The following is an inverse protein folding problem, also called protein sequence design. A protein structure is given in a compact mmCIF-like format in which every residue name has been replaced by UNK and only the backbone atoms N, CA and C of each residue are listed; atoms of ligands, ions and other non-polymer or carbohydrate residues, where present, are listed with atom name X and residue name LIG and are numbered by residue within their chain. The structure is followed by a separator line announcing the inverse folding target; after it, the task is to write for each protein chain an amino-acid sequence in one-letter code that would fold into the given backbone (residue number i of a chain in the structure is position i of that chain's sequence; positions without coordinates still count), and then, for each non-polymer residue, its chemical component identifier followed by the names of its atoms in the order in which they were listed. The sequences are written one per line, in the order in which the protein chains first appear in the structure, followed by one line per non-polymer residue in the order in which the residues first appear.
data_IF_029351321077
#
_entry.id   IF_029351321077
#
_cell.length_a   1.000
_cell.length_b   1.000
_cell.length_c   1.000
_cell.angle_alpha   90.00
_cell.angle_beta   90.00
_cell.angle_gamma   90.00
#
_symmetry.space_group_name_H-M   'P 1'
#
loop_
_entity.id
_entity.type
_entity.pdbx_description
1 polymer ?
#
# COMPACT_ATOMS: atom_id res chain seq x y z
N UNK A 1 22.80 -36.96 4.83
CA UNK A 1 21.69 -36.80 5.57
C UNK A 1 21.42 -35.08 6.59
N UNK A 2 21.04 -34.65 5.99
CA UNK A 2 19.71 -34.03 5.57
C UNK A 2 20.11 -32.91 4.73
N UNK A 3 19.37 -32.11 3.75
CA UNK A 3 19.27 -30.74 3.13
C UNK A 3 17.87 -30.68 2.95
N UNK A 4 17.82 -29.38 4.14
CA UNK A 4 16.35 -28.95 4.65
C UNK A 4 16.05 -27.49 3.31
N UNK A 5 15.32 -27.78 2.18
CA UNK A 5 15.06 -26.78 1.96
C UNK A 5 13.35 -26.89 1.60
N UNK A 6 12.45 -27.44 2.38
CA UNK A 6 11.16 -27.18 1.82
C UNK A 6 11.01 -25.70 2.83
N UNK A 7 10.43 -24.90 2.21
CA UNK A 7 9.14 -23.84 2.32
C UNK A 7 8.89 -23.52 0.91
N UNK A 8 8.93 -23.49 -0.11
CA UNK A 8 8.07 -23.38 -1.75
C UNK A 8 6.55 -22.64 -1.15
N UNK A 9 6.52 -21.83 -1.61
CA UNK A 9 5.40 -20.78 -1.67
C UNK A 9 4.17 -21.94 -1.92
N UNK A 10 3.31 -21.51 -1.60
CA UNK A 10 1.87 -22.35 -1.91
C UNK A 10 1.32 -22.01 -3.54
N UNK A 11 1.85 -23.13 -4.17
CA UNK A 11 1.79 -23.25 -5.89
C UNK A 11 0.07 -23.57 -5.59
N UNK A 12 -1.25 -22.43 -6.45
CA UNK A 12 -2.33 -22.64 -6.36
C UNK A 12 -2.52 -23.84 -7.34
N UNK A 13 -2.94 -24.84 -7.20
CA UNK A 13 -3.47 -26.01 -8.01
C UNK A 13 -5.06 -25.20 -8.06
N UNK A 14 -4.96 -24.93 -9.41
CA UNK A 14 -6.29 -24.18 -10.43
C UNK A 14 -6.35 -25.72 -11.52
N UNK A 15 -7.31 -26.94 -10.84
CA UNK A 15 -8.32 -27.29 -12.35
C UNK A 15 -9.27 -26.45 -12.43
N UNK A 16 -9.10 -26.72 -13.80
CA UNK A 16 -10.26 -25.56 -14.61
C UNK A 16 -9.68 -24.49 -15.08
N UNK A 17 -9.52 -23.62 -15.99
CA UNK A 17 -9.13 -22.34 -16.06
C UNK A 17 -10.10 -21.39 -16.41
N UNK A 18 -10.72 -20.81 -14.98
CA UNK A 18 -11.13 -19.60 -15.32
C UNK A 18 -10.84 -19.01 -14.15
N UNK A 19 -9.77 -17.78 -14.22
CA UNK A 19 -9.45 -17.09 -13.14
C UNK A 19 -10.27 -16.16 -12.64
N UNK A 20 -10.75 -16.51 -11.22
CA UNK A 20 -11.66 -15.63 -11.09
C UNK A 20 -11.07 -14.17 -10.40
N UNK A 21 -11.93 -12.95 -11.26
CA UNK A 21 -11.68 -11.67 -10.65
C UNK A 21 -11.50 -11.62 -9.07
N UNK A 22 -9.94 -11.08 -9.26
CA UNK A 22 -9.20 -11.12 -7.82
C UNK A 22 -10.80 -10.14 -6.96
N UNK A 23 -10.96 -10.56 -5.79
CA UNK A 23 -12.31 -9.85 -4.75
C UNK A 23 -11.07 -7.94 -4.45
N UNK A 24 -12.11 -7.26 -4.71
CA UNK A 24 -11.93 -5.82 -4.32
C UNK A 24 -12.94 -5.37 -3.37
N UNK A 25 -12.38 -4.90 -2.44
CA UNK A 25 -13.34 -4.06 -1.67
C UNK A 25 -13.02 -2.29 -1.36
N UNK A 26 -14.15 -1.29 -1.14
CA UNK A 26 -13.84 0.11 -0.70
C UNK A 26 -13.82 0.35 0.48
N UNK A 27 -12.81 0.89 0.78
CA UNK A 27 -12.58 1.43 2.38
C UNK A 27 -12.40 3.16 2.19
N UNK A 28 -13.14 3.50 3.60
CA UNK A 28 -12.45 5.09 4.20
C UNK A 28 -11.51 4.73 4.16
N UNK A 29 -10.29 5.80 3.88
CA UNK A 29 -8.59 5.52 4.13
C UNK A 29 -8.40 6.70 5.59
N UNK A 30 -7.72 6.43 6.41
CA UNK A 30 -7.35 7.27 6.77
C UNK A 30 -6.04 7.72 7.04
N UNK A 31 -4.93 8.49 7.45
CA UNK A 31 -3.45 8.34 7.83
C UNK A 31 -3.10 9.14 8.81
N UNK A 32 -1.79 8.98 8.92
CA UNK A 32 -1.13 9.16 10.43
C UNK A 32 0.24 8.56 10.84
N UNK A 33 0.81 9.65 11.80
CA UNK A 33 2.13 8.86 12.20
C UNK A 33 1.83 7.93 12.70
N UNK A 34 3.28 7.05 12.47
CA UNK A 34 3.18 5.96 13.77
C UNK A 34 4.96 5.64 13.96
N UNK A 35 5.36 5.35 15.18
CA UNK A 35 5.92 5.42 15.78
C UNK A 35 7.51 4.75 14.59
N UNK A 36 7.30 3.65 13.94
CA UNK A 36 7.87 2.94 13.21
C UNK A 36 8.20 4.03 11.99
N UNK A 37 7.76 4.70 11.26
CA UNK A 37 7.49 5.89 10.34
C UNK A 37 8.22 7.00 10.79
N UNK A 38 7.88 7.34 12.12
CA UNK A 38 8.74 8.55 12.91
C UNK A 38 9.91 8.22 13.15
N UNK A 39 10.54 6.87 13.43
CA UNK A 39 11.84 6.61 13.53
C UNK A 39 12.68 6.48 12.38
N UNK A 40 12.01 6.01 11.52
CA UNK A 40 12.58 5.52 10.14
C UNK A 40 12.62 6.81 9.29
N UNK A 41 12.22 7.69 9.43
CA UNK A 41 11.87 9.42 9.25
C UNK A 41 13.37 10.39 9.33
N UNK A 42 13.29 10.13 10.79
CA UNK A 42 14.14 10.52 11.82
C UNK A 42 15.69 10.05 11.44
N UNK A 43 15.43 9.20 11.31
CA UNK A 43 17.02 8.35 11.07
C UNK A 43 17.47 9.20 10.36
N UNK A 44 17.13 10.08 9.01
CA UNK A 44 17.80 10.32 8.09
C UNK A 44 18.06 9.28 6.74
N UNK A 45 17.77 8.21 6.99
CA UNK A 45 18.03 7.41 5.56
C UNK A 45 16.65 6.51 5.34
N UNK A 46 16.00 7.51 4.45
CA UNK A 46 14.66 6.93 4.09
C UNK A 46 14.82 6.01 2.60
N UNK A 47 16.08 6.11 2.03
CA UNK A 47 16.50 5.32 1.44
C UNK A 47 16.55 3.78 2.07
N UNK A 48 16.37 3.22 2.95
CA UNK A 48 16.73 2.16 3.51
C UNK A 48 15.17 0.94 3.00
N UNK A 49 15.28 -0.17 2.91
CA UNK A 49 14.08 -0.54 2.72
C UNK A 49 13.30 -0.67 4.24
N UNK A 50 13.77 -0.54 5.36
CA UNK A 50 12.73 0.18 6.69
C UNK A 50 11.99 0.98 6.20
N UNK A 51 12.17 2.17 5.82
CA UNK A 51 11.37 2.83 5.34
C UNK A 51 10.30 2.91 4.17
N UNK A 52 10.31 1.99 3.27
CA UNK A 52 9.32 0.97 2.39
C UNK A 52 8.54 0.75 3.33
N UNK A 53 8.96 -0.58 4.11
CA UNK A 53 8.42 -1.21 5.00
C UNK A 53 7.17 -0.56 6.16
N UNK A 54 7.58 0.81 6.26
CA UNK A 54 6.91 1.79 7.27
C UNK A 54 6.33 2.45 7.35
N UNK A 55 6.02 2.73 5.93
CA UNK A 55 5.46 3.78 4.81
C UNK A 55 4.48 3.54 4.05
N UNK A 56 4.97 2.32 3.05
CA UNK A 56 4.39 1.30 2.10
C UNK A 56 3.47 0.36 2.51
N UNK A 57 2.51 0.77 3.57
CA UNK A 57 1.67 -0.38 3.92
C UNK A 57 0.22 -0.05 4.57
N UNK A 58 -0.44 -0.91 4.46
CA UNK A 58 -2.18 -0.34 4.62
C UNK A 58 -2.19 -1.34 5.83
N UNK A 59 -2.75 -0.58 6.58
CA UNK A 59 -3.31 -1.90 7.93
C UNK A 59 -5.13 -1.85 7.65
N UNK A 60 -5.39 -2.84 7.86
CA UNK A 60 -6.84 -3.31 7.81
C UNK A 60 -7.92 -3.95 8.80
N UNK A 61 -9.06 -4.32 9.03
CA UNK A 61 -9.58 -5.18 10.11
C UNK A 61 -9.69 -6.64 9.34
N UNK A 62 -9.69 -7.05 10.94
CA UNK A 62 -9.54 -8.69 10.48
C UNK A 62 -10.75 -8.99 9.02
N UNK A 63 -12.17 -8.47 9.28
CA UNK A 63 -13.59 -8.80 8.48
C UNK A 63 -12.48 -8.05 6.86
N UNK A 64 -11.93 -7.16 6.93
CA UNK A 64 -11.86 -6.85 5.38
C UNK A 64 -10.63 -7.82 4.78
N UNK A 65 -9.84 -8.67 5.82
CA UNK A 65 -8.83 -9.23 5.01
C UNK A 65 -9.22 -10.80 4.27
N UNK A 66 -10.81 -11.00 5.58
CA UNK A 66 -11.08 -12.05 5.04
C UNK A 66 -12.09 -11.47 3.54
N UNK A 67 -12.82 -10.49 3.39
CA UNK A 67 -13.31 -10.30 2.33
C UNK A 67 -11.92 -10.29 1.20
N UNK A 68 -10.90 -9.68 1.14
CA UNK A 68 -10.07 -9.79 0.42
C UNK A 68 -9.03 -11.14 -0.14
N UNK A 69 -9.50 -12.31 1.06
CA UNK A 69 -9.05 -13.38 0.91
C UNK A 69 -7.79 -13.18 1.17
N UNK A 70 -6.86 -12.19 1.94
CA UNK A 70 -5.39 -12.17 1.57
C UNK A 70 -4.87 -12.78 3.14
N UNK A 71 -3.34 -12.93 3.30
CA UNK A 71 -2.88 -12.96 4.59
C UNK A 71 -2.18 -11.83 4.50
N UNK A 72 -1.77 -11.76 6.33
CA UNK A 72 -1.23 -10.50 6.53
C UNK A 72 0.39 -10.46 5.79
N UNK A 73 1.18 -9.40 5.66
CA UNK A 73 2.58 -9.07 4.22
C UNK A 73 1.85 -9.37 3.19
N UNK A 74 0.75 -9.48 2.61
CA UNK A 74 0.39 -9.78 1.43
C UNK A 74 0.15 -8.25 0.26
N UNK A 75 0.85 -8.11 -0.87
CA UNK A 75 0.71 -6.95 -1.55
C UNK A 75 -0.29 -6.44 -1.98
N UNK A 76 -1.22 -5.16 -2.21
CA UNK A 76 -2.17 -5.35 -2.54
C UNK A 76 -1.90 -3.38 -3.34
N UNK A 77 -3.06 -3.88 -4.42
CA UNK A 77 -3.22 -2.46 -4.92
C UNK A 77 -3.92 -1.41 -4.12
N UNK A 78 -3.37 -0.59 -3.96
CA UNK A 78 -4.32 0.61 -3.25
C UNK A 78 -4.69 1.41 -4.19
N UNK A 79 -6.09 2.02 -4.42
CA UNK A 79 -6.61 2.64 -6.00
C UNK A 79 -7.60 3.82 -5.65
N UNK A 80 -7.43 5.04 -5.72
CA UNK A 80 -8.42 6.18 -5.54
C UNK A 80 -8.72 7.04 -6.78
N UNK A 81 -9.47 8.22 -6.89
CA UNK A 81 -9.40 8.73 -7.98
C UNK A 81 -8.48 9.99 -8.53
N UNK A 82 -7.85 9.88 -7.85
CA UNK A 82 -5.83 10.24 -7.55
C UNK A 82 -5.44 9.77 -7.82
N UNK A 83 -4.84 8.35 -7.77
CA UNK A 83 -3.93 7.82 -8.43
C UNK A 83 -3.92 6.50 -7.56
N UNK A 84 -2.75 5.77 -8.16
CA UNK A 84 -2.94 4.26 -7.28
C UNK A 84 -1.78 3.60 -6.90
N UNK A 85 -1.28 3.16 -5.65
CA UNK A 85 0.29 2.65 -5.34
C UNK A 85 -0.04 1.25 -4.92
N UNK A 86 1.29 0.26 -4.66
CA UNK A 86 1.09 -0.69 -4.55
C UNK A 86 1.88 -0.73 -2.99
N UNK A 87 1.00 -1.50 -1.85
CA UNK A 87 1.38 -1.42 -0.21
C UNK A 87 1.17 -2.98 0.19
N UNK A 88 1.62 -3.26 1.18
CA UNK A 88 1.91 -4.18 2.04
C UNK A 88 0.72 -4.34 2.87
N UNK A 89 -0.27 -5.36 3.09
CA UNK A 89 -1.26 -5.40 3.83
C UNK A 89 -1.05 -5.85 4.79
N UNK A 90 -1.28 -5.29 5.97
CA UNK A 90 -1.33 -5.56 7.71
C UNK A 90 -2.28 -5.57 8.69
N UNK A 91 -2.70 -6.58 9.45
CA UNK A 91 -3.73 -6.34 10.67
C UNK A 91 -3.56 -5.26 11.45
N UNK A 92 -4.44 -4.27 11.14
CA UNK A 92 -4.98 -3.35 12.45
C UNK A 92 -4.62 -3.50 13.95
N UNK A 93 -3.76 -3.21 14.62
CA UNK A 93 -3.16 -3.38 16.18
C UNK A 93 -4.66 -2.78 16.41
N UNK A 94 -5.76 -1.80 16.29
CA UNK A 94 -6.76 -1.19 16.46
C UNK A 94 -7.96 -1.40 15.91
N UNK A 95 -8.19 -2.89 15.23
CA UNK A 95 -9.38 -3.32 15.35
C UNK A 95 -10.13 -4.14 16.55
N UNK A 96 -11.81 -3.67 16.31
CA UNK A 96 -12.20 -3.53 15.07
C UNK A 96 -13.08 -2.41 14.77
N UNK A 97 -12.29 -2.15 13.03
CA UNK A 97 -13.02 -1.02 12.49
C UNK A 97 -13.39 -1.67 10.81
N UNK A 98 -14.49 -2.02 10.69
CA UNK A 98 -14.43 -2.42 9.24
C UNK A 98 -14.96 -1.40 8.27
N UNK A 99 -14.46 -1.44 6.97
CA UNK A 99 -14.97 -0.62 6.16
C UNK A 99 -13.44 0.86 6.37
N UNK A 100 -12.95 0.58 7.40
CA UNK A 100 -11.49 1.63 8.28
C UNK A 100 -10.29 1.18 7.31
N UNK A 101 -9.83 1.92 6.55
CA UNK A 101 -8.47 1.29 6.26
C UNK A 101 -7.18 2.72 6.73
N UNK A 102 -5.96 2.17 7.26
CA UNK A 102 -4.71 3.16 7.76
C UNK A 102 -3.57 3.34 7.14
N UNK A 103 -3.15 4.34 6.77
CA UNK A 103 -1.50 4.11 6.21
C UNK A 103 -0.96 5.05 6.91
N UNK A 104 0.45 4.58 7.08
CA UNK A 104 1.28 5.91 7.89
C UNK A 104 1.95 6.79 6.41
N UNK A 105 2.06 8.20 7.34
CA UNK A 105 2.50 9.38 6.15
C UNK A 105 3.59 8.96 5.54
N UNK A 106 3.61 8.94 4.38
CA UNK A 106 5.09 9.13 3.46
C UNK A 106 4.82 9.06 1.89
N UNK A 107 5.78 9.39 1.01
CA UNK A 107 5.13 9.35 -0.26
C UNK A 107 4.37 8.72 -0.90
N UNK A 108 4.53 7.36 -0.67
CA UNK A 108 3.13 6.39 -1.21
C UNK A 108 2.01 6.55 -0.85
N UNK A 109 1.26 7.04 0.22
CA UNK A 109 0.21 7.43 0.76
C UNK A 109 -0.17 8.61 -0.11
N UNK A 110 0.93 9.79 -0.40
CA UNK A 110 0.63 10.73 -1.09
C UNK A 110 -0.05 10.89 -2.41
N UNK A 111 -0.09 9.67 -3.06
CA UNK A 111 -0.71 9.56 -4.42
C UNK A 111 -2.16 8.95 -4.75
N UNK A 112 -2.43 9.06 -3.21
CA UNK A 112 -3.74 8.03 -3.23
C UNK A 112 -4.69 9.31 -2.16
N UNK A 113 -4.30 10.00 -1.50
CA UNK A 113 -4.94 11.02 -1.00
C UNK A 113 -5.48 11.94 -1.74
N UNK A 114 -6.40 12.64 -1.26
CA UNK A 114 -6.92 14.07 -1.80
C UNK A 114 -5.79 14.97 -1.40
N UNK A 115 -5.38 15.99 -2.79
CA UNK A 115 -4.75 16.72 -2.98
C UNK A 115 -5.09 18.25 -2.56
N UNK A 116 -6.87 18.28 -2.92
CA UNK A 116 -7.58 19.47 -2.55
C UNK A 116 -7.19 20.02 -1.22
N UNK A 117 -6.93 21.58 -0.85
CA UNK A 117 -6.82 21.97 0.71
C UNK A 117 -8.28 22.90 0.71
N UNK A 118 -8.77 23.17 -0.04
CA UNK A 118 -10.03 24.42 0.46
C UNK A 118 -9.77 25.19 0.91
N UNK A 119 -8.59 26.04 0.26
CA UNK A 119 -8.01 27.03 0.63
C UNK A 119 -7.52 27.20 1.97
N UNK A 120 -6.85 25.55 2.68
CA UNK A 120 -6.69 26.18 4.20
C UNK A 120 -5.33 25.47 3.98
N UNK A 121 -4.29 25.24 3.36
CA UNK A 121 -2.95 24.95 2.83
C UNK A 121 -2.54 23.25 3.22
N UNK A 122 -3.68 22.73 3.67
CA UNK A 122 -3.32 21.74 3.81
C UNK A 122 -4.08 20.44 3.26
N UNK A 123 -3.63 19.40 2.81
CA UNK A 123 -4.34 18.37 2.02
C UNK A 123 -5.85 18.02 2.76
N UNK A 124 -6.89 16.59 2.15
CA UNK A 124 -7.49 16.24 3.00
C UNK A 124 -6.73 14.87 3.10
N UNK A 125 -6.05 14.67 3.95
CA UNK A 125 -5.38 13.69 4.46
C UNK A 125 -6.17 12.36 4.84
N UNK A 126 -7.37 12.88 5.76
CA UNK A 126 -8.06 12.30 5.81
C UNK A 126 -9.72 11.59 5.42
N UNK A 127 -10.38 10.62 5.45
CA UNK A 127 -11.45 10.32 4.95
C UNK A 127 -11.30 10.04 3.16
N UNK A 128 -10.32 9.53 2.51
CA UNK A 128 -10.14 9.40 1.65
C UNK A 128 -11.14 7.83 0.90
N UNK A 129 -11.66 7.73 0.39
CA UNK A 129 -12.06 6.94 -0.54
C UNK A 129 -11.22 5.91 -1.38
N UNK A 130 -11.07 4.68 -1.52
CA UNK A 130 -10.24 4.00 -1.88
C UNK A 130 -10.78 2.47 -2.14
N UNK A 131 -10.36 2.37 -3.27
CA UNK A 131 -10.53 0.90 -3.71
C UNK A 131 -9.32 -0.04 -3.39
N UNK A 132 -9.41 -1.41 -2.43
CA UNK A 132 -7.95 -2.24 -2.33
C UNK A 132 -8.59 -3.73 -3.08
N UNK A 133 -7.68 -4.27 -3.51
CA UNK A 133 -7.39 -5.52 -4.14
C UNK A 133 -6.26 -5.80 -3.86
N UNK A 134 -5.88 -7.54 -3.91
CA UNK A 134 -5.08 -7.80 -3.91
C UNK A 134 -3.80 -7.89 -5.42
N UNK A 135 -2.37 -7.73 -5.67
CA UNK A 135 -1.56 -7.98 -6.41
C UNK A 135 -1.92 -9.07 -6.97
N UNK A 136 -1.83 -8.90 -8.31
CA UNK A 136 -1.66 -10.27 -9.24
C UNK A 136 0.33 -10.69 -9.31
N UNK A 137 0.47 -12.01 -8.82
CA UNK A 137 1.68 -12.51 -9.33
C UNK A 137 2.54 -11.97 -8.35
N UNK A 138 4.07 -11.38 -8.53
CA UNK A 138 5.20 -10.82 -7.35
C UNK A 138 5.03 -9.23 -7.26
N UNK A 139 4.11 -8.85 -7.79
CA UNK A 139 4.19 -7.21 -7.47
C UNK A 139 4.24 -6.90 -6.00
N UNK A 140 5.52 -5.55 -5.66
CA UNK A 140 5.56 -5.60 -4.37
C UNK A 140 5.45 -3.87 -4.10
N UNK A 141 5.71 -3.17 -3.45
CA UNK A 141 5.46 -1.77 -2.89
C UNK A 141 7.15 -1.21 -3.83
N UNK A 142 7.22 0.16 -4.86
CA UNK A 142 8.43 0.78 -4.82
C UNK A 142 9.69 0.97 -3.86
N UNK A 143 10.56 0.93 -3.91
CA UNK A 143 11.65 1.42 -2.77
C UNK A 143 11.12 3.06 -2.80
N UNK A 144 11.99 3.76 -2.04
CA UNK A 144 11.75 4.68 -1.85
C UNK A 144 12.52 5.45 -3.33
N UNK A 145 13.82 5.15 -3.87
CA UNK A 145 14.36 5.98 -5.06
C UNK A 145 13.58 5.71 -6.43
N UNK A 146 13.04 4.11 -6.39
CA UNK A 146 12.32 3.61 -7.35
C UNK A 146 11.00 4.83 -7.83
N UNK A 147 10.33 4.76 -6.89
CA UNK A 147 9.13 5.40 -6.02
C UNK A 147 9.31 7.09 -6.49
N UNK A 148 10.20 7.66 -6.01
CA UNK A 148 10.58 9.24 -6.33
C UNK A 148 10.54 9.65 -7.77
N UNK A 149 11.67 8.24 -8.36
CA UNK A 149 11.69 8.65 -9.68
C UNK A 149 11.04 8.39 -10.82
N UNK A 150 10.03 7.27 -10.64
CA UNK A 150 8.73 6.90 -11.57
C UNK A 150 7.44 7.85 -11.23
N UNK A 151 7.47 7.93 -10.01
CA UNK A 151 6.48 9.02 -10.05
C UNK A 151 6.54 10.81 -9.86
N UNK A 152 7.96 11.49 -10.08
CA UNK A 152 8.32 12.78 -9.31
C UNK A 152 9.05 13.33 -10.69
N UNK A 153 9.92 12.63 -10.93
CA UNK A 153 11.17 12.95 -11.53
C UNK A 153 11.09 12.71 -13.08
N UNK A 154 10.77 11.95 -13.18
CA UNK A 154 9.92 11.01 -14.62
C UNK A 154 9.47 11.96 -15.69
N UNK A 155 7.74 12.38 -14.62
CA UNK A 155 6.80 12.88 -14.47
C UNK A 155 7.41 14.27 -15.35
N UNK A 156 7.92 15.29 -14.50
CA UNK A 156 8.34 16.50 -14.29
C UNK A 156 9.21 16.79 -15.62
N UNK A 157 10.04 15.34 -16.21
CA UNK A 157 10.69 15.42 -17.18
C UNK A 157 9.70 15.72 -18.69
N UNK A 158 8.61 14.58 -18.47
CA UNK A 158 7.73 14.53 -19.70
C UNK A 158 6.96 15.52 -20.12
N UNK A 159 6.67 16.54 -18.82
CA UNK A 159 5.90 17.74 -18.96
C UNK A 159 6.66 18.91 -19.41
N UNK A 160 7.76 18.82 -19.29
CA UNK A 160 8.43 20.20 -19.22
C UNK A 160 8.97 19.94 -21.25
N UNK A 161 8.52 18.82 -21.71
CA UNK A 161 9.49 18.26 -23.29
C UNK A 161 8.07 18.65 -24.03
N UNK A 162 6.89 18.67 -22.96
CA UNK A 162 5.84 19.34 -24.19
C UNK A 162 5.38 20.29 -23.89
#
# INVERSE_FOLDING_TARGET
MHNLSHLGAGSALVAGGVQQPMPKIQLRMTTGGTVTQGVSTKGGRKEQPFYTRAAAIVYLDPSDFNMLQIYPNSPVKVTSKYGEIIAIADLSPDAPHPGVSFMPRGPWVNHVVDPETYSNGTPMYKETDVTIEPCEGAEKPLNMQEFIRKNYIEKFWKGSLS
#
